data_IF_299148530547
#
_entry.id   IF_299148530547
#
_cell.length_a   1.000
_cell.length_b   1.000
_cell.length_c   1.000
_cell.angle_alpha   90.00
_cell.angle_beta   90.00
_cell.angle_gamma   90.00
#
_symmetry.space_group_name_H-M   'P 1'
#
loop_
_entity.id
_entity.type
_entity.pdbx_description
1 polymer ?
#
# COMPACT_ATOMS: atom_id res chain seq x y z
N UNK A 1 0.48 -8.42 14.39
CA UNK A 1 -0.47 -7.25 14.30
C UNK A 1 -1.51 -7.93 13.28
N UNK A 2 -3.13 -7.86 13.69
CA UNK A 2 -4.07 -8.30 12.46
C UNK A 2 -3.64 -8.21 11.23
N UNK A 3 -3.51 -6.74 10.90
CA UNK A 3 -3.55 -6.12 9.37
C UNK A 3 -2.38 -6.66 8.84
N UNK A 4 -1.39 -7.01 9.82
CA UNK A 4 -0.27 -8.17 9.07
C UNK A 4 -0.74 -9.67 8.73
N UNK A 5 -1.17 -10.13 9.36
CA UNK A 5 -1.59 -11.64 9.37
C UNK A 5 -2.48 -11.27 8.23
N UNK A 6 -3.72 -10.67 7.90
CA UNK A 6 -4.52 -10.83 6.86
C UNK A 6 -4.23 -10.33 5.61
N UNK A 7 -2.94 -9.54 5.59
CA UNK A 7 -2.34 -9.17 4.21
C UNK A 7 -1.46 -10.53 3.86
N UNK A 8 -0.83 -10.87 4.70
CA UNK A 8 -0.20 -12.39 4.24
C UNK A 8 -1.29 -13.54 4.15
N UNK A 9 -2.43 -13.74 4.71
CA UNK A 9 -3.39 -14.38 4.31
C UNK A 9 -3.90 -14.13 2.90
N UNK A 10 -4.28 -12.86 2.56
CA UNK A 10 -4.12 -12.85 1.21
C UNK A 10 -3.31 -13.35 0.14
N UNK A 11 -2.21 -12.83 0.19
CA UNK A 11 -0.74 -13.03 -0.10
C UNK A 11 -0.23 -14.41 -0.95
N UNK A 12 -0.63 -15.38 0.51
CA UNK A 12 -0.26 -16.67 0.70
C UNK A 12 -1.71 -17.39 -0.35
N UNK A 13 -2.71 -16.84 -0.35
CA UNK A 13 -3.57 -17.39 -1.49
C UNK A 13 -3.48 -17.28 -2.86
N UNK A 14 -2.68 -15.93 -2.89
CA UNK A 14 -2.67 -15.64 -4.26
C UNK A 14 -1.28 -16.05 -4.63
N UNK A 15 -0.32 -16.46 -4.08
CA UNK A 15 1.03 -16.79 -4.61
C UNK A 15 0.38 -18.74 -4.37
N UNK A 16 0.09 -19.33 -3.65
CA UNK A 16 -0.44 -20.80 -3.85
C UNK A 16 -1.56 -20.82 -5.54
N UNK A 17 -2.23 -20.15 -5.55
CA UNK A 17 -3.08 -20.31 -6.68
C UNK A 17 -2.63 -19.71 -8.28
N UNK A 18 -1.39 -18.71 -7.96
CA UNK A 18 -0.70 -18.25 -9.15
C UNK A 18 0.25 -19.63 -9.75
N UNK A 19 0.80 -20.15 -8.26
CA UNK A 19 1.62 -21.32 -8.81
C UNK A 19 1.09 -22.35 -9.38
N UNK A 20 -0.26 -22.46 -9.34
CA UNK A 20 -0.60 -24.11 -9.42
C UNK A 20 -0.85 -23.78 -10.79
N UNK A 21 -1.44 -22.24 -11.50
CA UNK A 21 -2.03 -21.65 -12.81
C UNK A 21 -0.99 -21.59 -13.32
N UNK A 22 0.38 -21.58 -13.10
CA UNK A 22 1.50 -21.69 -14.11
C UNK A 22 2.23 -22.68 -13.73
N UNK A 23 1.76 -24.08 -12.87
CA UNK A 23 2.43 -25.79 -12.82
C UNK A 23 2.46 -26.20 -14.95
N UNK A 24 1.63 -26.03 -15.37
CA UNK A 24 1.36 -26.53 -16.77
C UNK A 24 2.26 -26.28 -17.75
N UNK A 25 2.84 -24.48 -17.66
CA UNK A 25 4.06 -23.83 -18.79
C UNK A 25 4.89 -23.64 -18.14
N UNK A 26 4.97 -23.21 -16.55
CA UNK A 26 6.59 -23.04 -16.13
C UNK A 26 6.74 -24.47 -15.20
N UNK A 27 6.90 -25.62 -15.12
CA UNK A 27 7.14 -26.94 -14.79
C UNK A 27 8.05 -26.75 -13.66
N UNK A 28 9.18 -26.32 -14.23
CA UNK A 28 10.44 -26.40 -12.99
C UNK A 28 10.08 -25.66 -11.91
N UNK A 29 10.02 -24.37 -12.72
CA UNK A 29 9.66 -23.24 -11.56
C UNK A 29 8.80 -23.12 -10.55
N UNK A 30 7.70 -23.71 -11.01
CA UNK A 30 6.46 -24.24 -10.06
C UNK A 30 6.54 -25.26 -9.06
N UNK A 31 7.45 -25.92 -9.60
CA UNK A 31 7.82 -26.89 -8.79
C UNK A 31 8.91 -26.71 -7.86
N UNK A 32 10.11 -25.92 -7.99
CA UNK A 32 10.61 -25.48 -7.08
C UNK A 32 9.65 -24.27 -6.46
N UNK A 33 9.32 -23.67 -6.50
CA UNK A 33 8.14 -22.52 -5.56
C UNK A 33 7.51 -23.47 -4.70
N UNK A 34 6.58 -24.24 -5.29
CA UNK A 34 5.67 -25.21 -4.19
C UNK A 34 6.55 -25.96 -3.36
N UNK A 35 8.39 -26.37 -3.34
CA UNK A 35 9.15 -26.84 -2.59
C UNK A 35 9.80 -25.64 -0.97
N UNK A 36 8.80 -24.53 -2.02
CA UNK A 36 8.78 -23.35 -0.57
C UNK A 36 7.82 -22.71 -0.06
N UNK A 37 6.83 -23.24 -0.85
CA UNK A 37 5.29 -22.17 -0.67
C UNK A 37 4.82 -22.55 0.67
N UNK A 38 4.87 -21.64 1.58
CA UNK A 38 3.44 -22.47 2.89
C UNK A 38 2.10 -22.76 2.26
N UNK A 39 2.25 -23.94 2.08
CA UNK A 39 0.97 -24.67 1.54
C UNK A 39 -0.50 -24.84 3.00
N UNK A 40 -1.50 -24.06 2.90
CA UNK A 40 -2.50 -24.75 4.17
C UNK A 40 -2.28 -26.25 3.71
N UNK A 41 -2.99 -26.77 5.00
CA UNK A 41 -3.35 -28.03 4.95
C UNK A 41 -1.84 -28.90 4.34
N UNK A 42 -2.85 -30.31 3.79
CA UNK A 42 -2.56 -31.17 3.28
C UNK A 42 -1.43 -31.31 1.69
N UNK A 43 -0.27 -30.96 1.44
CA UNK A 43 0.78 -30.45 0.43
C UNK A 43 1.09 -32.10 -0.51
N UNK A 44 0.81 -31.99 -1.46
CA UNK A 44 1.22 -32.80 -2.39
C UNK A 44 2.85 -32.55 -2.79
N UNK A 45 3.34 -33.68 -2.88
CA UNK A 45 4.94 -33.74 -2.54
C UNK A 45 5.29 -32.68 -3.88
N UNK A 46 4.70 -33.20 -5.35
CA UNK A 46 5.16 -32.73 -6.65
C UNK A 46 3.40 -31.48 -6.42
N UNK A 47 3.41 -30.31 -7.28
CA UNK A 47 2.59 -29.56 -7.72
C UNK A 47 1.74 -30.02 -8.89
N UNK A 48 2.91 -31.18 -9.53
CA UNK A 48 1.42 -31.83 -11.02
C UNK A 48 1.04 -32.64 -10.19
N UNK A 49 0.69 -32.89 -9.04
CA UNK A 49 -0.23 -33.31 -8.34
C UNK A 49 -1.17 -33.03 -7.91
N UNK A 50 -0.84 -31.12 -8.07
CA UNK A 50 -2.51 -30.97 -7.09
C UNK A 50 -3.30 -30.34 -8.55
N UNK A 51 -4.49 -30.27 -7.75
CA UNK A 51 -5.40 -29.71 -8.35
C UNK A 51 -5.22 -28.05 -8.67
N UNK A 52 -5.93 -27.74 -9.66
CA UNK A 52 -6.25 -26.19 -9.78
C UNK A 52 -7.30 -25.60 -8.78
N UNK A 53 -6.11 -24.28 -8.62
CA UNK A 53 -7.54 -23.80 -7.57
C UNK A 53 -8.49 -23.25 -7.88
N UNK A 54 -9.42 -23.95 -6.40
CA UNK A 54 -11.19 -23.58 -7.11
C UNK A 54 -11.69 -22.29 -7.01
N UNK A 55 -12.82 -21.82 -8.10
CA UNK A 55 -13.11 -20.80 -8.09
C UNK A 55 -13.30 -19.71 -6.75
N UNK A 56 -13.19 -18.47 -6.91
CA UNK A 56 -13.33 -18.26 -4.90
C UNK A 56 -14.52 -17.17 -5.87
N UNK A 57 -15.82 -17.30 -4.94
CA UNK A 57 -16.91 -16.90 -5.09
C UNK A 57 -16.45 -15.20 -3.68
N UNK A 58 -16.81 -14.18 -4.64
CA UNK A 58 -16.74 -13.16 -3.71
C UNK A 58 -17.92 -12.04 -3.48
N UNK A 59 -18.70 -12.53 -2.08
CA UNK A 59 -19.85 -11.56 -2.11
C UNK A 59 -19.41 -10.07 -2.50
N UNK A 60 -20.68 -9.32 -2.88
CA UNK A 60 -20.15 -8.37 -3.55
C UNK A 60 -18.93 -7.94 -4.63
N UNK A 61 -18.94 -8.84 -5.09
CA UNK A 61 -17.56 -8.75 -5.98
C UNK A 61 -17.73 -7.25 -7.15
N UNK A 62 -18.70 -6.87 -7.87
CA UNK A 62 -18.82 -6.21 -8.66
C UNK A 62 -18.17 -4.71 -7.85
N UNK A 63 -19.40 -4.50 -6.71
CA UNK A 63 -19.46 -3.29 -6.14
C UNK A 63 -17.58 -3.06 -5.56
N UNK A 64 -17.06 -4.41 -5.29
CA UNK A 64 -15.75 -4.55 -4.52
C UNK A 64 -14.49 -3.96 -5.92
N UNK A 65 -14.91 -4.93 -7.09
CA UNK A 65 -13.67 -3.94 -8.11
C UNK A 65 -14.56 -2.66 -8.66
N UNK A 66 -15.61 -2.08 -8.89
CA UNK A 66 -16.12 -0.80 -8.88
C UNK A 66 -14.96 0.33 -7.89
N UNK A 67 -15.22 -0.32 -6.69
CA UNK A 67 -14.36 0.51 -5.56
C UNK A 67 -12.62 0.77 -5.54
N UNK A 68 -12.28 -0.35 -6.10
CA UNK A 68 -10.99 -0.32 -6.25
C UNK A 68 -10.72 0.44 -7.39
N UNK A 69 -11.62 -0.25 -8.57
CA UNK A 69 -11.35 0.57 -10.02
C UNK A 69 -11.14 2.49 -9.95
N UNK A 70 -12.17 2.43 -9.21
CA UNK A 70 -12.32 4.13 -8.53
C UNK A 70 -11.43 4.86 -8.03
N UNK A 71 -10.43 3.96 -6.83
CA UNK A 71 -9.38 4.55 -6.76
C UNK A 71 -8.33 3.95 -7.27
N UNK A 72 -8.04 3.33 -8.00
CA UNK A 72 -6.74 2.87 -8.95
C UNK A 72 -6.70 4.15 -10.05
N UNK A 73 -7.90 4.94 -10.18
CA UNK A 73 -7.62 6.17 -10.95
C UNK A 73 -7.05 6.91 -10.76
N UNK A 74 -7.19 7.71 -9.30
CA UNK A 74 -6.74 8.51 -8.63
C UNK A 74 -5.85 8.28 -8.51
N UNK A 75 -5.33 6.97 -7.67
CA UNK A 75 -3.62 6.42 -7.94
C UNK A 75 -3.10 6.79 -9.19
N UNK A 76 -3.24 6.76 -10.99
CA UNK A 76 -2.86 6.69 -11.35
C UNK A 76 -2.24 8.27 -11.81
N UNK A 77 -3.14 9.03 -11.58
CA UNK A 77 -3.07 10.60 -11.27
C UNK A 77 -2.25 10.96 -10.07
N UNK A 78 -2.61 10.54 -9.15
CA UNK A 78 -0.88 10.91 -7.73
C UNK A 78 0.36 10.39 -8.20
N UNK A 79 0.29 9.21 -8.95
CA UNK A 79 1.64 8.74 -9.23
C UNK A 79 2.23 9.15 -10.41
N UNK A 80 1.53 10.01 -11.84
CA UNK A 80 1.99 11.12 -12.84
C UNK A 80 2.23 12.11 -11.69
N UNK A 81 1.55 12.84 -11.07
CA UNK A 81 1.95 14.61 -9.84
C UNK A 81 3.13 13.83 -9.56
N UNK A 82 3.47 12.83 -8.96
CA UNK A 82 4.76 12.38 -8.14
C UNK A 82 5.87 12.07 -9.04
N UNK A 83 5.18 11.94 -9.99
CA UNK A 83 6.81 11.41 -10.86
C UNK A 83 7.29 13.01 -11.64
N UNK A 84 6.22 13.78 -12.04
CA UNK A 84 6.72 14.99 -12.65
C UNK A 84 7.20 15.79 -11.12
N UNK A 85 7.13 16.04 -9.89
CA UNK A 85 8.03 16.21 -8.81
C UNK A 85 9.10 16.19 -8.56
N UNK A 86 9.61 14.72 -9.18
CA UNK A 86 10.83 13.69 -8.86
C UNK A 86 11.73 14.87 -10.09
N UNK A 87 11.08 15.02 -11.76
CA UNK A 87 11.87 15.36 -12.39
C UNK A 87 12.11 16.67 -12.21
N UNK A 88 11.39 17.48 -11.27
CA UNK A 88 11.41 19.01 -10.68
C UNK A 88 12.57 19.00 -9.81
N UNK A 89 12.96 18.08 -8.93
CA UNK A 89 13.82 17.72 -8.27
C UNK A 89 13.12 18.26 -6.81
N UNK A 90 11.74 18.51 -6.72
CA UNK A 90 11.10 19.06 -5.52
C UNK A 90 11.37 17.44 -4.32
N UNK A 91 11.59 16.15 -4.90
CA UNK A 91 11.15 15.35 -4.60
C UNK A 91 12.98 13.86 -4.81
N UNK A 92 13.13 13.40 -3.48
CA UNK A 92 13.93 12.04 -4.17
C UNK A 92 13.16 10.95 -4.31
N UNK A 93 12.07 10.74 -3.02
CA UNK A 93 11.10 9.25 -2.57
C UNK A 93 9.65 10.37 -2.50
N UNK A 94 8.55 9.58 -3.14
CA UNK A 94 7.41 9.42 -2.55
C UNK A 94 6.87 9.59 -1.03
N UNK A 95 7.84 8.92 -0.49
CA UNK A 95 7.39 8.88 1.00
C UNK A 95 8.25 10.35 1.65
N UNK A 96 9.00 11.38 0.69
CA UNK A 96 9.08 12.86 1.60
C UNK A 96 8.13 13.43 0.97
N UNK A 97 6.68 12.95 0.24
CA UNK A 97 5.63 13.85 -0.30
C UNK A 97 4.69 14.40 0.43
N UNK A 98 3.75 15.26 0.75
CA UNK A 98 2.68 15.16 1.45
C UNK A 98 2.25 15.71 0.30
N UNK A 99 0.55 15.42 -0.06
CA UNK A 99 0.10 15.42 -0.95
C UNK A 99 -1.29 16.52 -0.54
N UNK A 100 -1.74 17.24 -1.54
CA UNK A 100 -3.00 18.13 -1.34
C UNK A 100 -4.03 17.80 -2.73
N UNK A 101 -5.30 16.93 -2.52
CA UNK A 101 -6.34 16.54 -3.35
C UNK A 101 -6.95 17.84 -3.17
N UNK A 102 -7.36 18.42 -4.33
CA UNK A 102 -8.43 19.18 -4.51
C UNK A 102 -9.46 18.39 -5.64
N UNK A 103 -10.59 18.15 -5.26
CA UNK A 103 -11.47 17.10 -6.18
C UNK A 103 -13.12 17.42 -5.91
N UNK A 104 -13.60 16.87 -6.70
CA UNK A 104 -15.25 16.93 -6.83
C UNK A 104 -15.66 16.63 -4.91
N UNK A 105 -16.85 17.48 -4.36
CA UNK A 105 -17.85 16.47 -3.14
C UNK A 105 -17.34 14.73 -2.90
N UNK A 106 -18.51 14.46 -4.14
CA UNK A 106 -18.59 13.14 -4.18
C UNK A 106 -17.20 12.17 -4.48
N UNK A 107 -16.53 12.50 -5.10
CA UNK A 107 -14.59 11.93 -4.74
C UNK A 107 -13.91 12.22 -3.56
N UNK A 108 -13.94 13.41 -2.71
CA UNK A 108 -13.57 13.50 -1.59
C UNK A 108 -14.07 12.74 -0.75
N UNK A 109 -15.36 12.53 -0.45
CA UNK A 109 -16.37 11.61 0.84
C UNK A 109 -16.01 10.19 0.38
N UNK A 110 -15.74 10.24 -1.18
CA UNK A 110 -15.19 8.67 -1.44
C UNK A 110 -14.15 8.01 -0.51
N UNK A 111 -13.29 9.51 -1.06
CA UNK A 111 -11.56 8.76 -0.61
C UNK A 111 -11.08 9.04 0.93
N UNK A 112 -12.19 9.80 1.51
CA UNK A 112 -12.04 10.44 2.65
C UNK A 112 -12.87 8.91 3.69
N UNK A 113 -13.52 8.08 3.37
CA UNK A 113 -14.52 6.60 3.38
C UNK A 113 -12.94 6.17 3.81
N UNK A 114 -11.96 5.59 3.49
CA UNK A 114 -10.13 5.01 3.34
C UNK A 114 -9.56 5.47 4.57
N UNK A 115 -9.77 7.17 5.09
CA UNK A 115 -8.89 7.55 6.01
C UNK A 115 -7.53 7.92 5.88
N UNK A 116 -6.47 7.46 7.18
CA UNK A 116 -5.24 7.26 7.13
C UNK A 116 -4.45 6.43 6.06
N UNK A 117 -5.60 5.14 5.85
CA UNK A 117 -4.71 4.45 5.16
C UNK A 117 -4.53 5.01 3.40
N UNK A 118 -5.29 5.64 2.83
CA UNK A 118 -4.38 6.42 2.05
C UNK A 118 -3.32 6.62 1.36
N UNK A 119 -2.53 7.44 2.29
CA UNK A 119 -1.33 7.85 2.48
C UNK A 119 -0.45 6.26 2.04
N UNK A 120 -0.60 5.17 2.80
CA UNK A 120 -0.05 3.90 2.13
C UNK A 120 -0.34 3.31 1.10
N UNK A 121 -1.87 3.96 0.52
CA UNK A 121 -2.48 3.32 -1.02
C UNK A 121 -1.43 3.99 -1.93
N UNK A 122 -1.27 5.67 -2.10
CA UNK A 122 -0.98 6.02 -2.46
C UNK A 122 0.96 6.30 -2.27
N UNK A 123 1.67 5.90 -1.32
CA UNK A 123 2.83 5.65 -1.24
C UNK A 123 3.57 7.05 -0.79
N UNK A 124 3.07 7.47 -0.07
CA UNK A 124 3.18 9.16 0.24
C UNK A 124 3.43 9.60 1.86
N UNK A 125 3.59 10.24 2.78
CA UNK A 125 3.52 10.16 3.83
C UNK A 125 2.25 11.53 4.51
N UNK A 126 2.07 11.95 3.72
CA UNK A 126 0.90 13.00 3.53
C UNK A 126 -0.12 12.88 2.94
N UNK A 127 -1.57 12.80 3.42
CA UNK A 127 -2.63 12.97 2.14
C UNK A 127 -3.78 13.82 2.63
N UNK A 128 -3.85 15.11 2.35
CA UNK A 128 -4.98 15.81 2.72
C UNK A 128 -6.01 16.80 1.24
N UNK A 129 -7.00 16.96 2.15
CA UNK A 129 -7.82 17.75 1.02
C UNK A 129 -8.04 19.53 1.20
N UNK A 130 -8.25 20.04 -0.22
CA UNK A 130 -8.33 21.31 -0.45
C UNK A 130 -7.91 21.71 -1.68
N UNK A 131 -7.92 23.02 -1.36
CA UNK A 131 -7.19 24.17 -2.93
C UNK A 131 -5.91 23.46 -2.84
N UNK A 132 -5.29 23.51 -4.12
CA UNK A 132 -4.57 22.74 -4.65
C UNK A 132 -3.26 23.63 -5.18
N UNK A 133 -4.03 24.84 -5.42
CA UNK A 133 -3.30 26.11 -6.00
C UNK A 133 -2.84 26.17 -7.42
N UNK A 134 -2.08 27.37 -8.22
CA UNK A 134 -2.04 26.97 -9.42
C UNK A 134 -0.71 26.03 -9.91
N UNK A 135 -0.01 26.07 -9.12
CA UNK A 135 1.14 25.20 -9.67
C UNK A 135 0.70 23.68 -9.42
N UNK A 136 -0.58 23.20 -9.08
CA UNK A 136 -1.20 21.62 -9.22
C UNK A 136 -0.86 21.04 -10.39
N UNK A 137 -0.65 20.03 -10.74
CA UNK A 137 -0.80 19.32 -11.60
C UNK A 137 -2.52 18.90 -11.50
N UNK A 138 -2.76 18.86 -12.84
CA UNK A 138 -3.99 18.50 -13.28
C UNK A 138 -3.83 17.28 -13.81
N UNK A 139 -5.10 16.50 -13.87
CA UNK A 139 -5.40 14.85 -14.04
C UNK A 139 -5.41 14.48 -15.06
N UNK A 140 -4.39 13.74 -15.90
CA UNK A 140 -4.86 13.84 -17.62
C UNK A 140 -6.21 13.10 -17.92
N UNK A 141 -6.25 11.86 -17.36
CA UNK A 141 -7.73 11.71 -17.77
C UNK A 141 -8.75 11.34 -16.76
N UNK A 142 -8.54 11.83 -14.91
CA UNK A 142 -9.70 12.40 -14.33
C UNK A 142 -9.26 14.31 -14.61
N UNK A 143 -9.89 14.86 -15.13
CA UNK A 143 -9.45 16.43 -15.54
C UNK A 143 -9.99 17.49 -13.82
N UNK A 144 -10.92 16.75 -13.44
CA UNK A 144 -11.09 17.13 -12.39
C UNK A 144 -10.25 16.54 -11.01
N UNK A 145 -9.74 16.28 -11.03
CA UNK A 145 -8.64 15.78 -9.71
C UNK A 145 -7.44 16.81 -10.13
N UNK A 146 -7.31 17.62 -9.08
CA UNK A 146 -5.92 18.28 -9.05
C UNK A 146 -4.89 17.97 -8.07
N UNK A 147 -4.02 17.89 -8.02
CA UNK A 147 -3.07 17.43 -7.30
C UNK A 147 -1.46 18.48 -6.77
N UNK A 148 -1.90 18.82 -5.95
CA UNK A 148 -0.37 19.67 -5.14
C UNK A 148 0.50 18.35 -4.51
N UNK A 149 2.00 18.67 -4.99
CA UNK A 149 2.60 17.92 -4.48
C UNK A 149 4.07 18.41 -3.61
N UNK A 150 4.23 18.14 -2.58
CA UNK A 150 4.91 19.00 -1.79
C UNK A 150 5.80 17.91 -0.71
N UNK A 151 6.84 18.48 0.29
CA UNK A 151 7.81 18.11 1.06
C UNK A 151 6.54 17.47 2.05
N UNK A 152 6.22 16.60 2.55
CA UNK A 152 5.38 16.22 3.76
C UNK A 152 6.24 17.18 4.93
N UNK A 153 5.34 17.69 5.82
CA UNK A 153 5.66 17.90 7.49
C UNK A 153 6.66 16.72 8.10
N UNK A 154 7.26 17.63 9.15
CA UNK A 154 7.95 17.06 10.40
C UNK A 154 9.01 16.42 9.54
N UNK A 155 9.67 15.41 10.19
CA UNK A 155 10.67 14.38 10.13
C UNK A 155 10.35 13.43 9.60
N UNK A 156 11.82 12.76 8.65
CA UNK A 156 11.67 11.39 8.59
C UNK A 156 11.87 10.01 9.87
N UNK A 157 11.06 9.06 10.02
CA UNK A 157 11.06 8.38 10.93
C UNK A 157 12.56 6.53 10.35
N UNK A 158 13.32 6.54 11.30
CA UNK A 158 14.09 5.68 11.20
C UNK A 158 13.87 4.32 10.81
N UNK A 159 12.84 4.00 11.37
CA UNK A 159 12.51 2.74 10.96
C UNK A 159 11.25 2.53 9.75
N UNK A 160 10.86 3.79 9.12
CA UNK A 160 9.63 3.22 8.26
C UNK A 160 9.79 4.07 7.19
N UNK A 161 11.13 5.08 7.55
CA UNK A 161 10.92 6.01 6.26
C UNK A 161 9.85 7.22 5.94
N UNK A 162 8.66 7.17 6.17
CA UNK A 162 7.64 8.07 6.35
C UNK A 162 7.96 9.36 7.59
N UNK A 163 7.78 10.25 7.49
CA UNK A 163 7.57 11.95 7.53
C UNK A 163 6.22 11.82 8.55
N UNK A 164 6.53 11.96 9.66
CA UNK A 164 5.81 12.50 10.95
C UNK A 164 6.07 13.57 11.55
N UNK A 165 5.17 14.41 11.99
CA UNK A 165 5.21 15.27 12.79
C UNK A 165 5.25 15.07 14.47
N UNK A 166 5.43 13.48 14.45
CA UNK A 166 5.18 13.19 16.05
C UNK A 166 6.76 12.31 16.03
N UNK A 167 7.48 12.43 15.31
CA UNK A 167 9.05 11.70 15.28
C UNK A 167 9.46 12.60 16.37
N UNK A 168 10.02 11.93 17.94
CA UNK A 168 10.92 13.24 18.38
C UNK A 168 10.04 12.67 19.82
N UNK A 169 8.72 12.59 19.79
CA UNK A 169 7.98 12.95 21.43
C UNK A 169 8.29 11.59 22.20
N UNK A 170 8.59 10.44 21.21
CA UNK A 170 9.06 8.87 22.57
C UNK A 170 10.31 9.40 22.95
N UNK A 171 10.60 9.72 23.80
CA UNK A 171 11.82 9.89 25.02
C UNK A 171 12.69 8.77 24.61
N UNK A 172 12.76 7.61 24.54
CA UNK A 172 13.39 6.27 24.24
C UNK A 172 13.72 5.66 23.24
N UNK A 173 12.96 6.54 22.02
CA UNK A 173 12.80 6.18 20.44
C UNK A 173 12.84 7.82 19.64
N UNK A 174 13.38 8.56 20.02
CA UNK A 174 13.25 9.58 19.59
C UNK A 174 12.88 10.09 17.96
N UNK A 175 13.78 8.22 17.32
CA UNK A 175 13.93 9.04 15.55
C UNK A 175 12.62 7.76 15.41
N UNK A 176 11.72 7.86 16.15
CA UNK A 176 10.41 6.89 15.58
C UNK A 176 9.50 7.74 15.72
N UNK A 177 8.44 6.87 14.56
CA UNK A 177 7.20 7.91 14.34
C UNK A 177 6.74 6.71 15.71
N UNK A 178 5.02 7.43 15.47
CA UNK A 178 3.92 7.08 16.71
C UNK A 178 3.52 5.54 15.91
N UNK A 179 3.35 5.52 15.02
CA UNK A 179 3.38 4.26 14.58
C UNK A 179 4.51 2.74 14.76
N UNK A 180 5.64 3.35 15.12
CA UNK A 180 6.78 2.56 14.52
C UNK A 180 7.20 2.10 16.43
N UNK A 181 6.72 3.22 17.74
CA UNK A 181 7.11 3.38 18.77
C UNK A 181 6.63 1.92 19.64
N UNK A 182 5.36 1.59 19.33
CA UNK A 182 4.39 0.60 20.21
C UNK A 182 5.48 -0.48 19.50
N UNK A 183 5.50 -0.70 18.04
CA UNK A 183 5.68 -1.80 17.47
C UNK A 183 7.08 -2.81 17.68
N UNK A 184 8.46 -1.11 18.07
CA UNK A 184 9.85 -1.45 18.93
C UNK A 184 9.51 -1.71 20.49
N UNK A 185 8.47 -1.38 21.23
CA UNK A 185 8.22 -1.36 22.40
C UNK A 185 7.95 -3.20 22.66
N UNK A 186 6.79 -3.33 22.04
CA UNK A 186 6.45 -4.69 21.61
C UNK A 186 8.05 -5.73 21.13
N UNK A 187 8.77 -5.90 20.78
CA UNK A 187 9.86 -6.82 20.85
C UNK A 187 10.59 -6.45 21.91
N UNK A 188 10.89 -4.98 22.28
CA UNK A 188 11.91 -5.31 23.56
C UNK A 188 11.31 -6.18 24.56
N UNK A 189 9.86 -5.65 25.04
CA UNK A 189 9.02 -6.53 25.87
C UNK A 189 9.18 -8.31 25.71
N UNK A 190 8.87 -8.61 24.54
CA UNK A 190 9.05 -10.14 23.99
C UNK A 190 10.87 -10.92 24.50
N UNK A 191 11.57 -10.03 24.52
CA UNK A 191 12.63 -9.84 24.58
C UNK A 191 13.40 -10.30 26.00
N UNK A 192 12.80 -9.91 26.85
CA UNK A 192 12.84 -9.81 28.25
C UNK A 192 12.29 -11.19 28.64
N UNK A 193 11.25 -11.95 28.55
CA UNK A 193 10.75 -13.54 29.00
C UNK A 193 10.98 -14.70 28.12
#
# INVERSE_FOLDING_TARGET
>A
SHARRSAQTALQRIAEGLCRLMAPVLCFTAEEVWSHLPVAGRRCESIHLAEFPAAVNLPEEPQILERWSRLWQVREEVSRALERARQQSILGNSLEAGIILEVEEEMQSFLEGFGSDLRYYFLVSQVSFGPAGEAAYRGEKLTSVRIHVQHAAGTKCARCWMYSTKVGEAQDLPGLCERCVPTVEALRSADVG
#
